data_IF_121457956194
#
_entry.id   IF_121457956194
#
_cell.length_a   1.000
_cell.length_b   1.000
_cell.length_c   1.000
_cell.angle_alpha   90.00
_cell.angle_beta   90.00
_cell.angle_gamma   90.00
#
_symmetry.space_group_name_H-M   'P 1'
#
loop_
_entity.id
_entity.type
_entity.pdbx_description
1 polymer ?
#
# COMPACT_ATOMS: atom_id res chain seq x y z
N UNK A 1 20.08 6.24 0.06
CA UNK A 1 19.93 5.71 -1.15
C UNK A 1 21.07 5.12 -0.93
N UNK A 2 22.27 6.00 -1.45
CA UNK A 2 23.57 5.40 -1.71
C UNK A 2 23.86 4.66 -0.81
N UNK A 3 23.68 4.29 0.56
CA UNK A 3 24.44 3.21 1.66
C UNK A 3 23.47 2.06 0.63
N UNK A 4 22.12 1.99 0.39
CA UNK A 4 21.53 1.02 0.04
C UNK A 4 21.75 0.25 -0.99
N UNK A 5 22.10 1.24 -2.05
CA UNK A 5 22.36 1.19 -3.41
C UNK A 5 23.85 0.27 -3.33
N UNK A 6 24.65 0.17 -2.33
CA UNK A 6 26.16 -0.01 -2.47
C UNK A 6 25.85 -1.46 -1.56
N UNK A 7 24.54 -1.91 -1.06
CA UNK A 7 24.43 -3.10 -0.06
C UNK A 7 23.38 -3.89 -1.66
N UNK A 8 23.27 -3.68 -2.35
CA UNK A 8 22.60 -4.38 -3.73
C UNK A 8 21.18 -4.57 -3.20
N UNK A 9 20.41 -3.55 -3.09
CA UNK A 9 19.06 -3.10 -2.51
C UNK A 9 18.85 -2.82 -4.16
N UNK A 10 17.60 -3.40 -4.60
CA UNK A 10 16.85 -3.11 -5.81
C UNK A 10 15.83 -2.30 -5.81
N UNK A 11 15.32 -2.26 -4.86
CA UNK A 11 13.83 -1.88 -3.88
C UNK A 11 13.65 -1.09 -2.66
N UNK A 12 13.60 0.27 -2.89
CA UNK A 12 13.17 1.29 -1.66
C UNK A 12 12.11 1.41 -1.11
N UNK A 13 11.30 0.88 0.16
CA UNK A 13 10.14 2.26 0.02
C UNK A 13 10.30 3.59 0.74
N UNK A 14 9.66 4.31 0.75
CA UNK A 14 9.65 5.62 1.26
C UNK A 14 8.74 5.97 1.52
N UNK A 15 8.25 6.43 3.35
CA UNK A 15 7.55 7.09 3.85
C UNK A 15 7.84 8.82 3.76
N UNK A 16 6.91 9.46 2.90
CA UNK A 16 7.70 10.81 2.32
C UNK A 16 7.47 12.09 3.68
N UNK A 17 8.43 12.45 4.27
CA UNK A 17 8.31 13.60 5.14
C UNK A 17 7.23 13.42 5.86
N UNK A 18 6.99 14.86 6.32
CA UNK A 18 5.59 14.69 7.25
C UNK A 18 4.21 15.13 7.07
N UNK A 19 3.56 15.03 7.65
CA UNK A 19 2.47 15.32 7.27
C UNK A 19 1.72 16.86 7.24
N UNK A 20 2.33 17.80 7.76
CA UNK A 20 2.22 19.33 7.45
C UNK A 20 3.21 19.74 6.22
N UNK A 21 3.66 18.98 5.81
CA UNK A 21 4.66 19.04 4.50
C UNK A 21 3.44 20.35 3.75
N UNK A 22 4.22 21.62 3.12
CA UNK A 22 3.20 21.77 1.70
C UNK A 22 3.61 20.83 0.44
N UNK A 23 2.70 21.05 -0.35
CA UNK A 23 2.64 20.48 -2.14
C UNK A 23 3.57 20.37 -2.76
N UNK A 24 4.43 21.64 -2.46
CA UNK A 24 5.26 22.34 -3.30
C UNK A 24 7.08 21.84 -2.88
N UNK A 25 7.13 21.62 -1.50
CA UNK A 25 8.47 20.94 -0.81
C UNK A 25 8.25 19.63 -1.16
N UNK A 26 6.79 18.45 -0.90
CA UNK A 26 7.08 17.24 -0.68
C UNK A 26 7.32 17.15 -2.45
N UNK A 27 7.01 17.72 -3.56
CA UNK A 27 6.56 17.41 -4.88
C UNK A 27 8.00 17.17 -5.31
N UNK A 28 8.88 18.81 -4.40
CA UNK A 28 10.63 18.94 -5.08
C UNK A 28 11.14 17.81 -4.67
N UNK A 29 11.05 17.39 -3.43
CA UNK A 29 11.44 16.03 -2.23
C UNK A 29 10.72 14.45 -3.11
N UNK A 30 10.36 14.47 -3.82
CA UNK A 30 9.43 13.01 -4.40
C UNK A 30 10.58 12.90 -5.74
N UNK A 31 10.29 14.56 -6.24
CA UNK A 31 11.25 14.61 -7.85
C UNK A 31 12.47 14.05 -7.45
N UNK A 32 13.71 14.63 -6.43
CA UNK A 32 15.01 14.89 -6.62
C UNK A 32 15.21 13.24 -5.91
N UNK A 33 14.50 12.67 -5.17
CA UNK A 33 14.34 11.47 -4.70
C UNK A 33 14.45 10.02 -5.60
N UNK A 34 13.63 10.02 -6.30
CA UNK A 34 12.94 9.32 -7.74
C UNK A 34 14.41 9.65 -8.48
N UNK A 35 15.22 10.95 -9.01
CA UNK A 35 15.94 10.96 -9.89
C UNK A 35 17.38 10.72 -9.11
N UNK A 36 17.94 11.10 -8.16
CA UNK A 36 18.81 10.36 -7.40
C UNK A 36 18.62 8.60 -7.28
N UNK A 37 17.69 7.96 -7.45
CA UNK A 37 17.23 6.63 -7.52
C UNK A 37 17.76 6.05 -8.57
N UNK A 38 17.08 6.87 -9.86
CA UNK A 38 17.14 6.38 -10.82
C UNK A 38 19.29 6.44 -11.50
N UNK A 39 19.29 7.47 -11.09
CA UNK A 39 21.26 7.50 -10.77
C UNK A 39 22.08 6.59 -10.16
N UNK A 40 21.58 5.97 -9.15
CA UNK A 40 22.12 4.89 -8.49
C UNK A 40 21.62 3.18 -9.23
N UNK A 41 20.53 3.42 -10.36
CA UNK A 41 19.97 2.21 -10.61
C UNK A 41 19.38 1.54 -9.45
N UNK A 42 18.58 2.17 -8.20
CA UNK A 42 17.32 1.55 -7.46
C UNK A 42 16.06 1.96 -7.80
N UNK A 43 15.38 1.68 -7.73
CA UNK A 43 13.87 1.50 -7.58
C UNK A 43 13.03 2.29 -6.31
N UNK A 44 12.79 3.92 -6.23
CA UNK A 44 12.31 4.23 -4.99
C UNK A 44 10.37 4.02 -5.01
N UNK A 45 9.70 3.97 -3.90
CA UNK A 45 8.30 4.39 -4.49
C UNK A 45 8.28 4.65 -2.69
N UNK A 46 6.91 5.40 -2.95
CA UNK A 46 6.34 6.20 -1.98
C UNK A 46 5.48 5.91 -1.41
N UNK A 47 5.17 5.70 0.20
CA UNK A 47 3.61 5.11 0.16
C UNK A 47 2.65 5.70 0.75
N UNK A 48 2.09 5.39 0.61
CA UNK A 48 0.58 5.86 1.06
C UNK A 48 0.59 5.75 3.21
N UNK A 49 0.59 6.59 3.61
CA UNK A 49 1.07 6.55 5.21
C UNK A 49 0.55 7.68 5.85
N UNK A 50 0.07 7.17 6.61
CA UNK A 50 -0.36 8.41 7.95
C UNK A 50 0.99 9.21 8.16
N UNK A 51 0.78 9.85 9.35
CA UNK A 51 1.77 11.19 8.99
C UNK A 51 3.29 11.59 8.13
N UNK A 52 2.33 11.46 7.26
CA UNK A 52 3.09 11.69 6.21
C UNK A 52 2.73 12.78 4.64
N UNK A 53 3.53 13.20 4.19
CA UNK A 53 2.71 14.08 2.81
C UNK A 53 1.89 13.23 1.64
N UNK A 54 1.48 12.04 2.25
CA UNK A 54 0.62 11.16 1.29
C UNK A 54 -0.33 10.50 2.24
N UNK A 55 -1.09 11.12 3.32
CA UNK A 55 -1.45 10.52 4.36
C UNK A 55 -3.63 10.36 4.45
N UNK A 56 -3.32 11.20 2.94
CA UNK A 56 -5.06 11.42 3.11
C UNK A 56 -5.19 10.93 1.34
N UNK A 57 -6.04 10.29 1.05
CA UNK A 57 -6.54 10.67 -0.61
C UNK A 57 -5.97 12.16 -1.33
N UNK A 58 -6.58 13.35 -1.02
CA UNK A 58 -6.40 14.76 -1.40
C UNK A 58 -5.37 14.74 -1.78
N UNK A 59 -4.08 14.79 -0.23
CA UNK A 59 -2.30 14.90 -0.38
C UNK A 59 -1.71 14.14 -1.64
N UNK A 60 -2.22 13.07 -1.42
CA UNK A 60 -1.72 11.71 -2.87
C UNK A 60 -1.94 12.70 -3.83
N UNK A 61 -3.28 12.36 -4.22
CA UNK A 61 -3.75 12.71 -5.38
C UNK A 61 -2.97 14.17 -6.12
N UNK A 62 -3.06 15.20 -5.02
CA UNK A 62 -2.57 16.21 -5.50
C UNK A 62 -0.69 16.30 -5.37
N UNK A 63 0.00 15.57 -4.56
CA UNK A 63 1.26 14.84 -5.19
C UNK A 63 1.62 14.57 -6.35
N UNK A 64 0.71 13.28 -6.45
CA UNK A 64 0.67 12.37 -7.71
C UNK A 64 0.49 13.39 -9.34
N UNK A 65 -0.13 14.23 -9.04
CA UNK A 65 -0.53 14.96 -10.39
C UNK A 65 0.77 15.81 -10.43
N UNK A 66 1.21 16.85 -9.21
CA UNK A 66 2.32 17.38 -9.38
C UNK A 66 3.65 16.79 -9.28
N UNK A 67 3.95 16.02 -8.97
CA UNK A 67 4.92 14.57 -9.91
C UNK A 67 5.15 14.25 -11.21
N UNK A 68 3.52 14.33 -11.68
CA UNK A 68 3.76 13.92 -12.92
C UNK A 68 3.66 15.06 -13.97
N UNK A 69 3.33 16.45 -13.63
CA UNK A 69 3.51 17.56 -14.31
C UNK A 69 5.03 17.92 -13.73
N UNK A 70 5.69 17.50 -13.14
CA UNK A 70 6.81 18.30 -13.06
C UNK A 70 7.96 16.82 -13.82
N UNK A 71 7.42 15.56 -13.93
CA UNK A 71 8.53 14.78 -14.73
C UNK A 71 8.02 13.66 -16.08
N UNK A 72 6.63 14.36 -16.32
CA UNK A 72 6.33 13.34 -17.35
C UNK A 72 5.59 12.23 -17.14
N UNK A 73 6.08 11.28 -15.77
CA UNK A 73 5.83 10.34 -14.97
C UNK A 73 4.65 10.08 -13.79
N UNK A 74 4.39 9.14 -13.76
CA UNK A 74 3.62 8.50 -12.90
C UNK A 74 4.14 8.65 -11.42
N UNK A 75 3.82 8.77 -9.98
CA UNK A 75 4.20 8.71 -8.98
C UNK A 75 4.61 7.19 -8.80
N UNK A 76 5.56 6.67 -8.67
CA UNK A 76 5.69 5.41 -7.76
C UNK A 76 5.36 5.52 -6.22
N UNK A 77 4.78 4.63 -6.45
CA UNK A 77 3.86 4.27 -5.27
C UNK A 77 3.80 2.88 -4.75
N UNK A 78 4.23 2.77 -3.06
CA UNK A 78 3.81 1.45 -2.44
C UNK A 78 2.46 1.73 -1.77
N UNK A 79 1.85 1.02 -1.67
CA UNK A 79 0.07 1.08 -1.44
C UNK A 79 0.19 0.23 -0.15
N UNK A 80 -0.11 0.95 0.58
CA UNK A 80 -0.91 0.89 1.78
C UNK A 80 -2.39 1.48 1.91
N UNK A 81 -3.28 0.44 2.15
CA UNK A 81 -4.87 1.21 1.42
C UNK A 81 -5.37 1.54 3.39
N UNK A 82 -4.49 1.01 4.35
CA UNK A 82 -5.16 0.47 5.38
C UNK A 82 -5.15 2.55 5.98
N UNK A 83 -4.45 2.94 5.88
CA UNK A 83 -4.42 4.38 6.48
C UNK A 83 -5.27 5.39 5.48
N UNK A 84 -5.62 5.06 3.93
CA UNK A 84 -6.81 5.94 3.53
C UNK A 84 -8.36 5.46 4.20
N UNK A 85 -8.37 4.28 4.27
CA UNK A 85 -9.48 3.69 4.67
C UNK A 85 -9.72 4.43 6.40
N UNK A 86 -9.34 4.29 7.21
CA UNK A 86 -8.98 4.93 8.61
C UNK A 86 -9.28 6.47 7.99
N UNK A 87 -8.06 7.39 7.70
CA UNK A 87 -8.60 8.69 7.26
C UNK A 87 -9.61 9.18 6.76
N UNK A 88 -10.48 8.40 6.44
CA UNK A 88 -11.32 8.90 5.53
C UNK A 88 -13.17 7.96 6.16
N UNK A 89 -12.82 6.92 7.09
CA UNK A 89 -13.68 6.16 7.77
C UNK A 89 -14.40 5.08 6.61
N UNK A 90 -13.40 4.71 5.19
CA UNK A 90 -14.07 3.76 4.23
C UNK A 90 -14.84 2.77 5.10
N UNK A 91 -15.86 2.42 4.28
CA UNK A 91 -16.91 0.85 4.94
C UNK A 91 -16.90 -0.08 4.22
N UNK A 92 -16.34 -1.35 4.41
CA UNK A 92 -16.30 -3.01 3.68
C UNK A 92 -17.16 -2.52 2.10
N UNK A 93 -18.10 -2.18 1.92
CA UNK A 93 -18.98 -2.17 1.02
C UNK A 93 -18.15 -0.98 0.16
N UNK A 94 -18.23 -0.19 0.37
CA UNK A 94 -17.32 1.05 -0.57
C UNK A 94 -15.48 0.98 -0.93
N UNK A 95 -15.15 0.00 0.10
CA UNK A 95 -13.87 -0.26 -0.54
C UNK A 95 -13.17 -0.25 -1.90
N UNK A 96 -13.49 -0.90 -2.50
CA UNK A 96 -13.77 -1.02 -3.90
C UNK A 96 -13.84 0.78 -4.72
N UNK A 97 -14.45 0.97 -4.20
CA UNK A 97 -15.23 1.82 -5.12
C UNK A 97 -14.23 3.59 -4.68
N UNK A 98 -13.92 3.43 -3.28
CA UNK A 98 -12.84 4.35 -3.09
C UNK A 98 -11.21 4.35 -2.75
N UNK A 99 -10.90 3.20 -2.69
CA UNK A 99 -9.52 2.78 -2.56
C UNK A 99 -9.04 2.46 -3.86
N UNK A 100 -10.03 1.87 -5.09
CA UNK A 100 -9.55 1.72 -6.27
C UNK A 100 -9.55 3.10 -7.08
N UNK A 101 -9.36 4.12 -6.68
CA UNK A 101 -10.03 5.41 -7.46
C UNK A 101 -9.06 5.63 -8.23
N UNK A 102 -7.52 5.09 -8.30
CA UNK A 102 -6.36 5.57 -8.92
C UNK A 102 -5.89 4.01 -10.18
N UNK A 103 -6.73 3.98 -11.15
CA UNK A 103 -6.02 2.50 -11.42
C UNK A 103 -5.00 2.43 -12.23
N UNK A 104 -4.60 3.45 -12.87
CA UNK A 104 -3.34 3.72 -13.48
C UNK A 104 -2.04 3.73 -12.23
N UNK A 105 -1.89 4.64 -11.34
CA UNK A 105 -1.18 4.37 -10.42
C UNK A 105 -0.90 2.88 -9.73
N UNK A 106 -1.72 2.29 -9.51
CA UNK A 106 -2.12 0.77 -9.03
C UNK A 106 -1.68 -0.05 -10.13
N UNK A 107 -1.93 -0.19 -11.46
CA UNK A 107 -1.36 -0.57 -12.31
C UNK A 107 -0.35 -0.79 -12.37
N UNK A 108 0.52 0.79 -12.34
CA UNK A 108 2.28 1.04 -12.58
C UNK A 108 3.14 0.27 -10.99
N UNK A 109 1.94 0.08 -9.92
CA UNK A 109 2.62 0.12 -8.78
C UNK A 109 3.46 -1.54 -8.79
N UNK A 110 4.46 -1.54 -8.01
CA UNK A 110 5.15 -2.65 -7.98
C UNK A 110 5.67 -3.78 -6.43
N UNK A 111 4.71 -2.93 -5.56
CA UNK A 111 4.85 -2.62 -4.40
C UNK A 111 3.60 -2.55 -3.36
N UNK A 112 3.17 -3.56 -2.76
CA UNK A 112 1.78 -3.45 -2.02
C UNK A 112 1.81 -4.19 -0.47
N UNK A 113 2.01 -3.05 0.55
CA UNK A 113 1.77 -2.85 1.99
C UNK A 113 0.03 -3.82 2.35
N UNK A 114 0.16 -5.01 2.49
CA UNK A 114 -1.43 -5.56 2.40
C UNK A 114 -1.67 -5.50 4.17
N UNK A 115 -2.23 -4.80 4.27
CA UNK A 115 -2.17 -4.58 6.25
C UNK A 115 -3.89 -5.04 6.57
N UNK A 116 -4.46 -6.13 7.14
CA UNK A 116 -5.72 -6.11 6.93
C UNK A 116 -6.34 -5.01 7.95
N UNK A 117 -7.48 -3.80 7.44
CA UNK A 117 -8.11 -3.11 8.47
C UNK A 117 -9.13 -2.90 7.94
N UNK A 118 -10.30 -1.96 8.72
CA UNK A 118 -11.52 -1.31 8.51
C UNK A 118 -11.66 -0.20 8.70
N UNK A 119 -12.49 0.45 8.47
CA UNK A 119 -13.21 1.53 8.74
C UNK A 119 -12.21 2.38 9.89
N UNK A 120 -11.64 2.15 11.16
CA UNK A 120 -11.26 2.70 12.47
C UNK A 120 -9.95 2.07 12.42
N UNK A 121 -9.65 0.78 11.95
CA UNK A 121 -8.41 0.26 12.59
C UNK A 121 -7.03 0.12 11.37
N UNK A 122 -6.21 0.46 11.18
CA UNK A 122 -5.29 0.28 10.48
C UNK A 122 -4.50 -0.95 10.23
N UNK A 123 -4.88 -1.76 11.79
CA UNK A 123 -4.50 -3.18 11.49
C UNK A 123 -5.86 -4.37 12.47
N UNK A 124 -6.29 -4.97 11.87
CA UNK A 124 -7.15 -5.99 12.97
C UNK A 124 -6.86 -7.02 12.21
N UNK A 125 -7.22 -7.54 13.50
CA UNK A 125 -6.84 -9.61 13.74
C UNK A 125 -7.60 -10.33 12.52
N UNK A 126 -6.39 -11.34 12.12
CA UNK A 126 -7.10 -11.84 10.92
C UNK A 126 -7.94 -12.90 11.43
N UNK A 127 -7.59 -13.63 12.26
CA UNK A 127 -7.74 -15.08 13.42
C UNK A 127 -8.64 -14.14 14.76
N UNK A 128 -10.13 -15.61 15.03
CA UNK A 128 -10.71 -15.47 15.92
C UNK A 128 -9.57 -16.30 17.04
N UNK A 129 -9.72 -16.38 18.12
CA UNK A 129 -8.95 -16.99 19.08
C UNK A 129 -9.45 -18.53 18.83
N UNK A 130 -10.37 -18.80 17.60
CA UNK A 130 -10.57 -20.44 16.75
C UNK A 130 -9.47 -20.49 15.86
N UNK A 131 -9.18 -19.69 15.40
CA UNK A 131 -8.04 -19.45 14.08
C UNK A 131 -8.52 -19.76 13.27
N UNK A 132 -10.35 -19.06 12.53
CA UNK A 132 -11.55 -18.99 12.17
C UNK A 132 -11.17 -17.47 11.57
N UNK A 133 -11.14 -16.91 10.10
CA UNK A 133 -11.26 -15.91 9.82
C UNK A 133 -12.47 -14.87 10.09
N UNK A 134 -11.97 -13.95 10.91
CA UNK A 134 -13.00 -12.72 11.70
C UNK A 134 -13.48 -12.57 10.49
N UNK A 135 -14.79 -11.68 10.73
CA UNK A 135 -16.02 -11.10 9.33
C UNK A 135 -15.27 -10.44 8.77
N UNK A 136 -14.30 -9.04 9.43
CA UNK A 136 -13.85 -7.57 8.60
C UNK A 136 -12.16 -8.87 8.27
N UNK A 137 -11.93 -9.55 8.85
CA UNK A 137 -10.58 -9.62 7.81
C UNK A 137 -11.19 -10.41 6.36
N UNK A 138 -12.67 -11.38 6.49
CA UNK A 138 -12.84 -12.11 5.07
C UNK A 138 -13.62 -10.32 4.21
N UNK A 139 -14.03 -9.39 4.64
CA UNK A 139 -14.18 -7.89 3.82
C UNK A 139 -12.95 -7.59 3.00
N UNK A 140 -11.52 -7.47 4.23
CA UNK A 140 -11.10 -6.87 3.68
C UNK A 140 -9.90 -7.95 2.84
N UNK A 141 -10.17 -9.09 2.57
CA UNK A 141 -9.84 -10.43 1.69
C UNK A 141 -10.38 -10.28 0.41
N UNK A 142 -11.90 -9.79 0.09
CA UNK A 142 -12.37 -9.65 -0.70
C UNK A 142 -12.03 -8.20 -1.76
N UNK A 143 -11.34 -7.29 -0.77
CA UNK A 143 -11.16 -6.19 -1.59
C UNK A 143 -9.96 -6.22 -2.47
N UNK A 144 -8.76 -6.88 -1.56
CA UNK A 144 -7.52 -7.55 -1.82
C UNK A 144 -7.89 -8.40 -3.35
N UNK A 145 -8.58 -9.41 -3.57
CA UNK A 145 -9.12 -9.68 -4.33
C UNK A 145 -9.28 -8.41 -5.72
N UNK A 146 -10.23 -7.90 -5.65
CA UNK A 146 -10.57 -6.75 -6.55
C UNK A 146 -9.20 -5.91 -6.50
N UNK A 147 -8.12 -5.64 -5.88
CA UNK A 147 -6.86 -4.82 -5.83
C UNK A 147 -6.13 -5.61 -7.22
N UNK A 148 -5.88 -6.77 -6.73
CA UNK A 148 -5.31 -7.63 -7.26
C UNK A 148 -5.87 -7.69 -8.89
N UNK A 149 -6.71 -7.92 -9.25
CA UNK A 149 -7.91 -8.08 -10.58
C UNK A 149 -7.84 -6.11 -10.89
N UNK A 150 -7.36 -4.99 -10.31
CA UNK A 150 -7.43 -3.80 -10.82
C UNK A 150 -5.96 -3.61 -11.36
N UNK A 151 -5.10 -4.29 -10.56
CA UNK A 151 -3.73 -4.36 -10.71
C UNK A 151 -3.47 -5.14 -12.53
N UNK A 152 -4.23 -6.19 -12.42
CA UNK A 152 -3.76 -7.01 -13.97
C UNK A 152 -4.51 -6.38 -14.67
N UNK A 153 -5.44 -5.62 -15.04
CA UNK A 153 -6.25 -5.10 -15.62
C UNK A 153 -5.64 -4.33 -16.67
N UNK A 154 -5.86 -4.52 -17.88
CA UNK A 154 -5.05 -3.70 -19.31
C UNK A 154 -3.33 -4.20 -19.32
N UNK A 155 -2.80 -4.97 -18.34
CA UNK A 155 -1.30 -5.40 -18.23
C UNK A 155 -1.29 -6.31 -19.62
N UNK A 156 -0.23 -6.70 -20.69
CA UNK A 156 0.26 -7.59 -21.44
C UNK A 156 1.62 -8.03 -21.06
N UNK A 157 2.39 -6.89 -20.13
CA UNK A 157 3.15 -7.80 -19.49
C UNK A 157 2.90 -7.71 -17.47
N UNK A 158 3.01 -8.39 -16.93
CA UNK A 158 2.57 -8.19 -15.73
C UNK A 158 3.92 -8.08 -14.59
N UNK A 159 5.19 -8.17 -15.08
CA UNK A 159 6.73 -7.98 -14.41
C UNK A 159 6.45 -8.52 -12.46
N UNK A 160 6.89 -8.42 -11.93
CA UNK A 160 7.10 -8.49 -10.64
C UNK A 160 6.28 -7.94 -9.70
N UNK A 161 5.30 -8.10 -8.81
CA UNK A 161 4.70 -7.28 -7.67
C UNK A 161 4.89 -8.12 -6.37
N UNK A 162 5.53 -7.11 -5.78
CA UNK A 162 6.02 -7.74 -4.36
C UNK A 162 4.94 -7.37 -3.31
N UNK A 163 4.58 -8.45 -2.71
CA UNK A 163 3.29 -8.16 -1.40
C UNK A 163 3.88 -8.18 0.32
N UNK A 164 3.67 -7.54 0.83
CA UNK A 164 4.09 -7.62 2.22
C UNK A 164 3.21 -7.72 2.69
N UNK A 165 2.72 -8.50 4.06
CA UNK A 165 1.38 -9.04 4.54
C UNK A 165 2.00 -8.54 5.88
N UNK A 166 1.77 -6.85 6.05
CA UNK A 166 2.49 -6.06 7.14
C UNK A 166 1.59 -5.92 8.07
N UNK A 167 1.87 -6.91 9.22
CA UNK A 167 1.64 -6.38 10.75
C UNK A 167 2.37 -6.26 11.43
N UNK A 168 2.55 -5.27 11.96
CA UNK A 168 3.31 -4.37 13.34
C UNK A 168 2.82 -4.95 14.88
N UNK A 169 4.15 -4.81 15.33
CA UNK A 169 3.74 -5.29 16.97
C UNK A 169 4.05 -4.38 17.84
N UNK A 170 3.82 -2.76 17.17
CA UNK A 170 4.41 -1.29 17.87
C UNK A 170 3.95 -0.06 17.35
N UNK A 171 4.04 0.92 18.10
CA UNK A 171 3.77 2.11 17.31
C UNK A 171 2.18 2.29 17.23
N UNK A 172 1.42 1.42 17.98
CA UNK A 172 -0.54 1.44 18.32
C UNK A 172 -0.79 1.03 17.21
N UNK A 173 0.10 -0.30 16.45
CA UNK A 173 -0.61 -1.24 15.64
C UNK A 173 -1.12 -2.41 16.01
N UNK A 174 -0.71 -2.70 17.69
CA UNK A 174 -1.01 -3.98 18.48
C UNK A 174 -1.00 -3.49 19.36
N UNK A 175 -2.45 -3.92 19.98
CA UNK A 175 -2.96 -3.95 21.42
C UNK A 175 -2.53 -5.07 22.23
N UNK A 176 -1.94 -5.18 23.59
CA UNK A 176 -2.23 -6.27 24.90
C UNK A 176 -2.84 -7.09 24.31
N UNK A 177 -3.63 -6.90 23.94
CA UNK A 177 -4.96 -8.02 23.87
C UNK A 177 -4.79 -9.25 22.46
N UNK A 178 -3.98 -8.53 21.46
CA UNK A 178 -3.91 -8.86 20.60
C UNK A 178 -3.32 -9.99 20.23
N UNK A 179 -3.74 -10.97 19.47
CA UNK A 179 -2.94 -12.61 19.14
C UNK A 179 -1.16 -11.65 18.57
N UNK A 180 -0.03 -12.65 18.45
CA UNK A 180 1.33 -12.40 18.44
C UNK A 180 0.95 -11.94 16.83
N UNK A 181 1.64 -11.18 16.47
CA UNK A 181 1.16 -10.65 14.87
C UNK A 181 1.56 -11.62 14.19
N UNK A 182 3.16 -12.43 14.13
CA UNK A 182 3.66 -13.77 13.24
C UNK A 182 2.89 -14.66 12.62
N UNK A 183 2.25 -15.30 13.88
CA UNK A 183 0.88 -16.42 13.32
C UNK A 183 -0.05 -15.52 12.41
N UNK A 184 -0.43 -14.87 12.77
CA UNK A 184 -1.30 -13.73 11.76
C UNK A 184 -0.96 -13.01 10.40
N UNK A 185 0.05 -12.95 10.91
CA UNK A 185 1.12 -12.60 9.14
C UNK A 185 0.90 -13.81 8.43
N UNK A 186 1.43 -14.93 8.87
CA UNK A 186 1.37 -16.11 7.97
C UNK A 186 -0.15 -16.46 7.24
N UNK A 187 -0.93 -16.29 8.39
CA UNK A 187 -1.95 -16.67 8.23
C UNK A 187 -2.43 -15.74 7.49
N UNK A 188 -2.55 -14.44 6.93
CA UNK A 188 -2.28 -13.36 6.18
C UNK A 188 -1.68 -13.22 4.86
N UNK A 189 -0.63 -14.02 4.85
CA UNK A 189 -0.15 -14.37 3.42
C UNK A 189 -0.92 -15.98 2.71
N UNK A 190 -1.41 -16.60 3.63
CA UNK A 190 -2.18 -17.55 2.51
C UNK A 190 -3.58 -17.20 2.03
N UNK A 191 -4.26 -16.19 2.97
CA UNK A 191 -5.54 -15.54 2.16
C UNK A 191 -4.87 -14.61 1.16
N UNK A 192 -4.03 -13.55 1.00
CA UNK A 192 -3.53 -13.53 0.15
C UNK A 192 -3.26 -14.00 -1.46
N UNK A 193 -2.17 -15.21 -1.07
CA UNK A 193 -2.01 -15.65 -2.26
C UNK A 193 -3.59 -16.54 -2.90
N UNK A 194 -4.23 -16.88 -1.60
CA UNK A 194 -5.99 -17.23 -2.57
C UNK A 194 -6.33 -15.87 -2.91
N UNK A 195 -6.74 -14.74 -2.98
CA UNK A 195 -6.86 -14.25 -3.33
C UNK A 195 -6.17 -13.74 -4.67
N UNK A 196 -4.89 -13.19 -4.90
CA UNK A 196 -4.01 -13.27 -6.33
C UNK A 196 -4.66 -14.67 -6.93
N UNK A 197 -4.73 -16.26 -6.27
CA UNK A 197 -5.05 -17.01 -7.64
C UNK A 197 -6.73 -17.11 -8.14
N UNK A 198 -7.63 -16.18 -7.82
CA UNK A 198 -8.40 -16.05 -7.65
C UNK A 198 -9.09 -14.43 -8.65
N UNK A 199 -8.00 -13.84 -8.67
CA UNK A 199 -8.15 -12.45 -8.67
C UNK A 199 -8.11 -12.40 -10.39
N UNK A 200 -9.03 -12.39 -11.52
CA UNK A 200 -8.83 -12.30 -12.34
C UNK A 200 -9.61 -13.67 -13.24
N UNK A 201 -10.48 -14.49 -12.31
CA UNK A 201 -11.67 -15.92 -12.86
C UNK A 201 -13.13 -15.48 -12.76
N UNK A 202 -13.34 -13.19 -12.69
CA UNK A 202 -14.48 -13.39 -12.92
C UNK A 202 -14.61 -13.94 -14.31
N UNK A 203 -16.06 -14.56 -14.28
CA UNK A 203 -16.45 -15.27 -15.76
C UNK A 203 -17.57 -14.04 -16.16
#
# INVERSE_FOLDING_TARGET
LRAQAGLGVRYINIQLLHHDTLLAPATKAAVRLAREAERLGVAVHFETHRDTATETPEKFTALAQAFRRATGRLLPVTWDHSHFAVSKHVQAPDYAARLLAWPALIQASRMFHLRPFNSQHCQIPVTDGRGRLTPEAGDYFRFVRQLFACWRAGKTDHGELWVCPELGMSHGYHLSTDRPAWPEAVRARREILAAWRTAGRVA
#
